data_IF_653678279919
#
_entry.id   IF_653678279919
#
_cell.length_a   1.000
_cell.length_b   1.000
_cell.length_c   1.000
_cell.angle_alpha   90.00
_cell.angle_beta   90.00
_cell.angle_gamma   90.00
#
_symmetry.space_group_name_H-M   'P 1'
#
loop_
_entity.id
_entity.type
_entity.pdbx_description
1 polymer ?
#
# COMPACT_ATOMS: atom_id res chain seq x y z
N UNK A 1 36.43 -47.43 9.49
CA UNK A 1 34.78 -47.31 8.68
C UNK A 1 34.40 -46.54 8.90
N UNK A 2 34.47 -45.03 7.85
CA UNK A 2 33.73 -43.34 8.62
C UNK A 2 32.08 -43.91 7.87
N UNK A 3 31.33 -43.32 8.80
CA UNK A 3 30.02 -43.30 8.22
C UNK A 3 29.71 -42.56 7.24
N UNK A 4 29.13 -42.59 6.25
CA UNK A 4 28.58 -41.37 5.31
C UNK A 4 27.55 -40.55 5.82
N UNK A 5 27.38 -39.12 6.22
CA UNK A 5 26.04 -38.44 6.30
C UNK A 5 26.00 -37.97 4.81
N UNK A 6 24.56 -37.94 4.68
CA UNK A 6 24.13 -37.34 3.16
C UNK A 6 23.73 -36.22 3.59
N UNK A 7 24.24 -34.95 2.55
CA UNK A 7 24.11 -33.69 2.43
C UNK A 7 22.80 -33.24 1.64
N UNK A 8 21.39 -33.28 2.37
CA UNK A 8 20.60 -32.88 1.21
C UNK A 8 20.83 -31.59 1.52
N UNK A 9 20.81 -30.69 -0.02
CA UNK A 9 20.73 -29.62 -0.32
C UNK A 9 19.24 -28.58 0.43
N UNK A 10 19.76 -28.04 1.56
CA UNK A 10 18.75 -26.43 1.56
C UNK A 10 18.37 -25.90 0.98
N UNK A 11 17.24 -25.51 0.21
CA UNK A 11 17.23 -24.81 -0.86
C UNK A 11 17.70 -23.64 -0.59
N UNK A 12 18.24 -22.58 -1.22
CA UNK A 12 18.72 -21.26 -1.22
C UNK A 12 17.22 -20.44 -1.02
N UNK A 13 17.29 -19.50 0.20
CA UNK A 13 15.94 -18.28 0.42
C UNK A 13 15.68 -17.84 -1.49
N UNK A 14 15.10 -17.80 -1.73
CA UNK A 14 14.77 -17.21 -3.59
C UNK A 14 14.46 -15.85 -3.19
N UNK A 15 15.46 -14.84 -3.58
CA UNK A 15 15.84 -13.57 -3.45
C UNK A 15 13.98 -12.90 -3.76
N UNK A 16 12.94 -12.43 -3.05
CA UNK A 16 11.71 -12.06 -4.19
C UNK A 16 11.88 -10.86 -4.71
N UNK A 17 12.72 -9.73 -4.81
CA UNK A 17 13.23 -9.23 -5.77
C UNK A 17 14.10 -9.47 -7.28
N UNK A 18 13.53 -10.68 -7.46
CA UNK A 18 14.43 -11.38 -8.66
C UNK A 18 13.08 -11.71 -9.54
N UNK A 19 12.16 -11.34 -9.63
CA UNK A 19 10.87 -11.77 -10.92
C UNK A 19 10.35 -10.60 -11.24
N UNK A 20 10.54 -10.39 -12.60
CA UNK A 20 9.87 -9.13 -12.97
C UNK A 20 8.00 -9.27 -12.94
N UNK A 21 8.15 -8.04 -12.40
CA UNK A 21 7.33 -7.34 -12.29
C UNK A 21 6.16 -7.05 -13.38
N UNK A 22 5.25 -7.88 -13.68
CA UNK A 22 4.11 -7.92 -14.57
C UNK A 22 3.36 -6.48 -15.00
N UNK A 23 3.42 -5.65 -13.72
CA UNK A 23 2.59 -4.65 -13.59
C UNK A 23 3.66 -3.45 -12.82
N UNK A 24 4.00 -2.18 -13.89
CA UNK A 24 4.61 -1.06 -13.72
C UNK A 24 3.65 0.04 -13.92
N UNK A 25 3.20 1.13 -12.69
CA UNK A 25 2.34 1.76 -12.68
C UNK A 25 2.77 2.94 -13.83
N UNK A 26 1.91 3.95 -14.40
CA UNK A 26 2.49 5.00 -14.67
C UNK A 26 3.13 6.57 -14.21
N UNK A 27 2.60 6.10 -12.71
CA UNK A 27 3.30 7.01 -11.39
C UNK A 27 4.61 7.23 -10.98
N UNK A 28 5.15 5.65 -11.47
CA UNK A 28 6.36 5.41 -11.01
C UNK A 28 6.91 4.25 -10.36
N UNK A 29 7.87 3.86 -10.46
CA UNK A 29 8.73 2.34 -10.27
C UNK A 29 8.91 2.77 -8.24
N UNK A 30 8.03 1.73 -7.48
CA UNK A 30 7.70 2.01 -5.76
C UNK A 30 8.97 1.24 -5.81
N UNK A 31 9.79 0.32 -6.47
CA UNK A 31 10.94 -0.13 -6.02
C UNK A 31 11.76 0.89 -5.33
N UNK A 32 11.99 1.59 -6.64
CA UNK A 32 13.10 2.68 -6.85
C UNK A 32 12.51 3.86 -5.74
N UNK A 33 12.00 3.50 -4.89
CA UNK A 33 11.72 4.52 -3.68
C UNK A 33 12.46 4.73 -2.52
N UNK A 34 12.64 5.54 -2.20
CA UNK A 34 13.26 5.60 -0.92
C UNK A 34 12.07 6.13 0.43
N UNK A 35 12.42 5.17 1.20
CA UNK A 35 11.47 5.20 2.01
C UNK A 35 11.88 5.15 3.34
N UNK A 36 12.00 5.73 4.06
CA UNK A 36 12.33 5.61 5.90
C UNK A 36 12.15 4.47 6.89
N UNK A 37 10.38 3.80 5.84
CA UNK A 37 9.71 2.79 6.49
C UNK A 37 8.84 3.31 8.09
N UNK A 38 8.39 2.67 8.61
CA UNK A 38 7.66 2.76 9.80
C UNK A 38 8.31 3.79 10.81
N UNK A 39 8.15 4.79 11.47
CA UNK A 39 8.48 5.26 12.78
C UNK A 39 8.51 4.58 13.82
N UNK A 40 9.82 4.87 14.88
CA UNK A 40 10.04 4.25 15.55
C UNK A 40 9.67 5.22 16.74
N UNK A 41 9.15 6.16 16.79
CA UNK A 41 8.37 6.71 18.14
C UNK A 41 7.15 6.01 18.96
N UNK A 42 6.70 4.90 18.36
CA UNK A 42 5.26 4.31 19.12
C UNK A 42 6.24 2.91 19.83
N UNK A 43 6.17 3.38 20.83
CA UNK A 43 7.12 2.35 22.31
C UNK A 43 6.70 1.14 22.49
N UNK A 44 5.53 0.79 21.46
CA UNK A 44 5.00 -0.84 21.12
C UNK A 44 5.37 -1.79 20.13
N UNK A 45 6.35 -1.26 19.27
CA UNK A 45 6.86 -1.46 18.12
C UNK A 45 8.41 -2.29 18.67
N UNK A 46 8.12 -3.29 18.10
CA UNK A 46 9.77 -4.75 18.34
C UNK A 46 10.29 -4.01 16.96
N UNK A 47 9.39 -3.96 15.87
CA UNK A 47 10.78 -3.40 14.94
C UNK A 47 9.95 -1.94 14.08
N UNK A 48 11.12 -1.28 13.69
CA UNK A 48 10.70 -0.09 13.25
C UNK A 48 11.98 -0.21 11.66
N UNK A 49 11.70 1.25 10.92
CA UNK A 49 12.04 1.11 9.72
C UNK A 49 11.43 0.31 9.04
N UNK A 50 12.18 -0.11 7.64
CA UNK A 50 11.54 -1.05 6.88
C UNK A 50 11.09 -1.95 6.89
N UNK A 51 12.05 -2.55 7.86
CA UNK A 51 11.43 -4.20 8.48
C UNK A 51 10.05 -4.11 9.49
N UNK A 52 9.93 -2.73 10.04
CA UNK A 52 8.56 -2.80 10.73
C UNK A 52 7.67 -2.49 9.84
N UNK A 53 7.71 -1.62 8.57
CA UNK A 53 6.47 -1.66 7.59
C UNK A 53 6.70 -3.00 7.36
N UNK A 54 7.65 -3.96 6.87
CA UNK A 54 6.82 -4.93 5.58
C UNK A 54 6.85 -6.46 6.34
N UNK A 55 6.68 -6.22 8.42
CA UNK A 55 6.30 -6.87 9.16
C UNK A 55 4.52 -6.65 9.21
N UNK A 56 4.15 -5.32 9.01
CA UNK A 56 2.69 -5.03 8.96
C UNK A 56 2.30 -5.75 7.78
N UNK A 57 3.12 -5.20 6.57
CA UNK A 57 2.51 -5.96 5.40
C UNK A 57 2.21 -7.64 5.58
N UNK A 58 3.25 -8.10 6.25
CA UNK A 58 3.08 -9.54 5.92
C UNK A 58 2.08 -10.12 6.50
N UNK A 59 1.72 -9.43 7.69
CA UNK A 59 0.68 -9.57 8.89
C UNK A 59 -0.74 -9.63 8.10
N UNK A 60 -0.88 -7.93 7.48
CA UNK A 60 -2.12 -8.05 6.53
C UNK A 60 -2.21 -9.02 5.19
N UNK A 61 -1.33 -9.54 5.07
CA UNK A 61 -1.23 -10.14 3.45
C UNK A 61 -1.94 -11.69 3.42
N UNK A 62 -2.27 -11.95 4.47
CA UNK A 62 -3.46 -12.92 4.78
C UNK A 62 -4.96 -12.38 4.53
N UNK A 63 -5.30 -11.32 4.84
CA UNK A 63 -6.61 -10.36 4.48
C UNK A 63 -6.58 -9.66 3.25
N UNK A 64 -5.32 -9.05 2.67
CA UNK A 64 -5.24 -8.85 1.20
C UNK A 64 -5.68 -9.52 0.49
N UNK A 65 -5.32 -10.69 0.95
CA UNK A 65 -6.12 -11.65 -0.32
C UNK A 65 -7.14 -11.93 -0.76
N UNK A 66 -7.94 -11.67 0.15
CA UNK A 66 -9.66 -11.52 -0.18
C UNK A 66 -9.67 -10.47 -1.67
N UNK A 67 -8.70 -9.07 -1.68
CA UNK A 67 -9.25 -8.16 -2.35
C UNK A 67 -8.15 -8.30 -3.93
N UNK A 68 -7.21 -9.28 -3.68
CA UNK A 68 -6.07 -9.38 -4.71
C UNK A 68 -6.63 -9.15 -6.39
N UNK A 69 -7.73 -9.27 -6.35
CA UNK A 69 -7.96 -9.17 -7.60
C UNK A 69 -8.68 -8.00 -7.98
N UNK A 70 -9.60 -7.31 -7.28
CA UNK A 70 -9.98 -6.36 -7.15
C UNK A 70 -8.70 -5.09 -7.47
N UNK A 71 -7.94 -5.04 -6.64
CA UNK A 71 -6.35 -4.37 -6.36
C UNK A 71 -5.88 -4.52 -7.89
N UNK A 72 -5.35 -5.45 -8.28
CA UNK A 72 -4.94 -5.75 -10.05
C UNK A 72 -5.63 -5.54 -10.58
N UNK A 73 -7.05 -5.48 -10.83
CA UNK A 73 -7.74 -5.05 -11.74
C UNK A 73 -7.93 -3.16 -11.62
N UNK A 74 -8.32 -2.70 -10.50
CA UNK A 74 -8.34 -1.39 -10.03
C UNK A 74 -6.86 -0.69 -10.83
N UNK A 75 -5.71 -1.42 -10.04
CA UNK A 75 -4.37 -0.85 -10.38
C UNK A 75 -4.24 -0.53 -12.25
N UNK A 76 -4.40 -1.74 -13.23
CA UNK A 76 -4.87 -1.81 -14.95
C UNK A 76 -5.35 -0.68 -15.18
N UNK A 77 -6.65 -0.98 -14.43
CA UNK A 77 -7.22 0.77 -15.03
C UNK A 77 -7.24 1.91 -14.86
N UNK A 78 -6.73 2.06 -13.87
CA UNK A 78 -5.80 3.30 -13.36
C UNK A 78 -4.52 3.55 -13.69
N UNK A 79 -3.93 2.76 -14.58
CA UNK A 79 -2.27 3.15 -14.81
C UNK A 79 -1.26 3.03 -13.15
N UNK A 80 -1.58 2.66 -11.88
CA UNK A 80 -1.26 2.37 -10.96
C UNK A 80 -0.70 0.63 -10.43
N UNK A 81 0.16 1.21 -9.87
CA UNK A 81 1.16 -0.13 -9.39
C UNK A 81 -0.09 -1.17 -8.05
N UNK A 82 -0.36 -1.90 -8.66
CA UNK A 82 -1.38 -2.76 -7.61
C UNK A 82 -0.96 -2.92 -6.19
N UNK A 83 0.52 -3.05 -6.15
CA UNK A 83 1.35 -2.98 -4.75
C UNK A 83 1.26 -1.23 -3.77
N UNK A 84 1.28 -0.74 -5.05
CA UNK A 84 0.68 1.05 -4.10
C UNK A 84 -0.42 0.73 -3.16
N UNK A 85 -1.35 0.44 -4.21
CA UNK A 85 -2.86 0.22 -3.49
C UNK A 85 -3.11 -0.99 -2.22
N UNK A 86 -2.43 -1.90 -2.35
CA UNK A 86 -2.15 -2.92 -1.44
C UNK A 86 -1.90 -2.16 -0.11
N UNK A 87 0.00 -1.92 -0.44
CA UNK A 87 0.72 -0.82 0.50
C UNK A 87 -0.63 0.30 1.34
N UNK A 88 -1.44 1.24 0.69
CA UNK A 88 -2.41 1.81 1.18
C UNK A 88 -3.00 1.56 2.60
N UNK A 89 -3.93 0.44 1.87
CA UNK A 89 -4.68 0.08 2.15
C UNK A 89 -4.80 -1.33 3.52
N UNK A 90 -3.62 -1.62 3.63
CA UNK A 90 -2.65 -2.21 4.38
C UNK A 90 -2.58 -1.00 5.79
N UNK A 91 -1.86 0.30 5.09
CA UNK A 91 -1.62 1.23 6.13
C UNK A 91 -3.05 1.73 6.96
N UNK A 92 -4.08 2.25 6.06
CA UNK A 92 -5.69 2.92 6.38
C UNK A 92 -6.47 2.11 7.24
N UNK A 93 -6.18 0.76 7.18
CA UNK A 93 -7.21 0.02 7.03
C UNK A 93 -6.76 -1.82 7.99
N UNK A 94 -5.68 -1.90 7.93
CA UNK A 94 -5.35 -3.57 7.89
C UNK A 94 -6.45 -4.71 6.95
N UNK A 95 -5.95 -4.15 5.81
CA UNK A 95 -7.21 -4.60 4.41
C UNK A 95 -8.41 -5.00 5.24
N UNK A 96 -8.95 -4.28 6.21
CA UNK A 96 -10.38 -3.81 6.58
C UNK A 96 -10.87 -4.23 8.04
N UNK A 97 -9.81 -4.74 8.32
CA UNK A 97 -9.76 -5.42 9.91
C UNK A 97 -9.85 -5.03 11.02
N UNK A 98 -9.89 -3.52 10.78
CA UNK A 98 -10.48 -2.49 11.74
C UNK A 98 -11.72 -1.69 11.90
N UNK A 99 -12.03 -1.59 10.84
CA UNK A 99 -13.47 -1.34 10.18
C UNK A 99 -14.79 -1.75 11.05
N UNK A 100 -15.64 -1.04 10.73
CA UNK A 100 -17.09 -1.00 11.34
C UNK A 100 -18.00 -1.07 10.38
N UNK A 101 -18.75 -1.62 9.51
CA UNK A 101 -19.14 -1.29 8.44
C UNK A 101 -18.83 -0.82 7.44
N UNK A 102 -17.56 -0.61 7.44
CA UNK A 102 -16.68 -0.03 6.56
C UNK A 102 -16.27 1.43 6.78
N UNK A 103 -16.62 1.76 8.10
CA UNK A 103 -16.32 3.21 8.63
C UNK A 103 -15.00 2.83 10.04
N UNK A 104 -14.08 3.66 9.99
CA UNK A 104 -13.41 3.89 11.18
C UNK A 104 -13.83 4.17 12.20
N UNK A 105 -13.36 3.78 13.44
CA UNK A 105 -13.61 3.80 14.59
C UNK A 105 -14.67 5.84 15.16
N UNK A 106 -14.35 6.65 14.66
CA UNK A 106 -14.87 7.57 14.37
C UNK A 106 -16.34 8.31 13.70
N UNK A 107 -16.52 7.27 12.77
CA UNK A 107 -17.33 7.48 11.69
C UNK A 107 -16.89 7.97 10.48
N UNK A 108 -15.69 8.92 10.37
CA UNK A 108 -15.47 9.65 9.62
C UNK A 108 -15.07 9.39 7.95
N UNK A 109 -14.93 8.38 8.29
CA UNK A 109 -13.72 7.48 7.17
C UNK A 109 -14.17 6.53 6.10
N UNK A 110 -14.14 6.13 5.03
CA UNK A 110 -14.70 5.25 4.28
C UNK A 110 -14.04 4.49 3.71
N UNK A 111 -14.51 3.11 3.90
CA UNK A 111 -13.83 1.85 3.18
C UNK A 111 -12.39 1.63 3.23
N UNK A 112 -11.56 0.82 2.07
CA UNK A 112 -10.22 -0.03 2.17
C UNK A 112 -9.33 1.02 2.30
N UNK A 113 -9.80 2.03 1.66
CA UNK A 113 -8.86 3.42 1.24
C UNK A 113 -9.35 4.92 2.10
N UNK A 114 -9.96 4.45 2.66
CA UNK A 114 -10.07 5.79 4.07
C UNK A 114 -10.92 7.00 3.31
N UNK A 115 -11.70 7.11 2.61
CA UNK A 115 -12.33 8.47 1.99
C UNK A 115 -12.99 9.41 3.29
N UNK A 116 -12.47 10.40 2.90
CA UNK A 116 -13.20 11.23 3.99
C UNK A 116 -14.32 11.85 3.90
N UNK A 117 -15.45 11.40 4.38
CA UNK A 117 -16.46 11.96 4.08
C UNK A 117 -16.98 13.58 3.99
N UNK A 118 -16.44 14.31 4.94
CA UNK A 118 -16.65 15.55 4.15
C UNK A 118 -15.99 16.24 3.26
N UNK A 119 -15.07 15.44 2.72
CA UNK A 119 -13.97 15.88 1.27
C UNK A 119 -14.78 15.28 0.08
N UNK A 120 -15.53 14.17 0.59
CA UNK A 120 -15.41 13.46 -0.65
C UNK A 120 -17.05 12.60 -0.57
N UNK A 121 -17.83 12.05 -1.18
CA UNK A 121 -18.85 11.80 -1.40
C UNK A 121 -18.56 10.02 -2.05
N UNK A 122 -18.27 8.89 -0.72
CA UNK A 122 -17.85 7.27 -1.36
C UNK A 122 -19.41 6.82 -2.15
N UNK A 123 -18.62 6.09 -2.99
CA UNK A 123 -19.41 5.38 -3.75
C UNK A 123 -19.00 3.94 -3.74
N UNK A 124 -20.00 3.25 -4.05
CA UNK A 124 -20.07 1.80 -4.33
C UNK A 124 -19.81 1.30 -2.05
N UNK A 125 -20.22 -0.07 -2.15
CA UNK A 125 -19.58 -0.67 -1.07
C UNK A 125 -17.92 -0.50 -0.79
N UNK A 126 -18.05 -0.69 1.14
CA UNK A 126 -16.50 -0.03 1.30
C UNK A 126 -15.56 -1.12 0.94
N UNK A 127 -15.64 -2.28 0.45
CA UNK A 127 -14.95 -3.24 0.19
C UNK A 127 -14.69 -3.44 -1.50
N UNK A 128 -15.60 -2.27 -2.46
CA UNK A 128 -16.14 -2.74 -3.86
C UNK A 128 -15.12 -2.29 -4.65
N UNK A 129 -15.35 -2.81 -6.01
CA UNK A 129 -14.30 -2.54 -7.18
C UNK A 129 -14.57 -0.87 -7.02
N UNK A 130 -15.52 -0.34 -6.86
CA UNK A 130 -16.37 1.22 -7.40
C UNK A 130 -15.41 2.24 -6.13
N UNK A 131 -15.59 1.41 -5.15
CA UNK A 131 -14.90 2.14 -4.18
C UNK A 131 -13.64 1.88 -4.38
N UNK A 132 -13.18 1.56 -4.80
CA UNK A 132 -11.18 1.21 -5.04
C UNK A 132 -11.18 2.33 -6.07
N UNK A 133 -11.60 1.89 -7.43
CA UNK A 133 -11.73 2.92 -8.41
C UNK A 133 -11.88 4.57 -8.17
N UNK A 134 -12.36 4.75 -7.19
CA UNK A 134 -12.90 6.16 -6.72
C UNK A 134 -11.68 6.93 -6.19
N UNK A 135 -10.99 5.79 -5.25
CA UNK A 135 -10.22 6.39 -4.29
C UNK A 135 -8.61 6.09 -4.98
N UNK A 136 -8.59 5.45 -5.91
CA UNK A 136 -7.18 5.54 -6.96
C UNK A 136 -7.26 6.76 -7.42
N UNK A 137 -8.72 6.90 -8.40
CA UNK A 137 -8.53 8.37 -8.97
C UNK A 137 -8.30 9.26 -8.42
N UNK A 138 -8.65 10.04 -7.20
CA UNK A 138 -8.32 10.95 -6.01
C UNK A 138 -7.05 10.87 -5.90
N UNK A 139 -6.52 9.63 -5.70
CA UNK A 139 -4.94 9.89 -5.73
C UNK A 139 -3.77 9.93 -6.74
N UNK A 140 -4.49 9.44 -8.05
CA UNK A 140 -3.76 9.55 -9.02
C UNK A 140 -4.06 11.60 -9.25
N UNK A 141 -5.15 11.74 -9.22
CA UNK A 141 -5.14 13.35 -9.46
C UNK A 141 -4.62 14.21 -8.35
N UNK A 142 -4.64 13.72 -6.92
CA UNK A 142 -3.59 14.32 -5.79
C UNK A 142 -1.71 14.44 -7.04
N UNK A 143 -1.73 13.03 -7.06
CA UNK A 143 -0.54 13.32 -7.52
C UNK A 143 0.08 13.65 -8.92
N UNK A 144 -0.89 13.91 -9.79
CA UNK A 144 -1.02 15.07 -11.02
C UNK A 144 -0.46 16.43 -10.28
N UNK A 145 -1.63 16.63 -9.19
CA UNK A 145 -1.36 18.03 -8.82
C UNK A 145 -0.36 18.67 -8.33
N UNK A 146 0.94 17.67 -7.82
CA UNK A 146 2.28 17.86 -7.22
C UNK A 146 3.04 17.64 -8.51
N UNK A 147 2.95 16.91 -9.26
CA UNK A 147 3.85 16.86 -10.30
C UNK A 147 4.37 17.94 -10.84
N UNK A 148 2.69 18.77 -11.44
CA UNK A 148 2.62 20.42 -12.08
C UNK A 148 2.62 21.38 -10.81
N UNK A 149 2.79 20.89 -9.77
CA UNK A 149 3.28 22.08 -8.42
C UNK A 149 5.38 22.29 -8.37
N UNK A 150 5.77 20.94 -8.76
CA UNK A 150 7.16 20.90 -8.65
C UNK A 150 7.40 19.59 -9.84
N UNK A 151 7.75 20.35 -10.93
CA UNK A 151 7.82 19.47 -12.28
C UNK A 151 9.68 18.95 -12.31
N UNK A 152 10.01 19.42 -11.72
CA UNK A 152 11.69 19.15 -11.28
C UNK A 152 11.72 17.71 -10.28
N UNK A 153 10.91 17.90 -9.55
CA UNK A 153 11.02 16.63 -8.81
C UNK A 153 10.70 15.01 -9.07
N UNK A 154 11.71 14.27 -9.05
CA UNK A 154 11.84 12.95 -9.32
C UNK A 154 10.20 12.47 -9.11
N UNK A 155 10.09 11.52 -10.06
CA UNK A 155 8.90 10.52 -10.02
C UNK A 155 8.44 10.09 -8.26
N UNK A 156 9.77 9.28 -7.54
CA UNK A 156 9.97 9.03 -6.30
C UNK A 156 9.86 9.66 -5.34
N UNK A 157 9.63 11.32 -5.35
CA UNK A 157 9.50 12.62 -4.43
C UNK A 157 8.03 12.70 -4.45
N UNK A 158 7.46 12.62 -5.75
CA UNK A 158 6.29 13.18 -6.12
C UNK A 158 4.88 11.91 -5.08
N UNK A 159 5.63 10.88 -5.67
CA UNK A 159 4.84 9.60 -4.76
C UNK A 159 5.05 9.74 -3.04
N UNK A 160 6.73 10.19 -2.75
CA UNK A 160 6.91 10.16 -1.41
C UNK A 160 6.15 11.57 -0.71
N UNK A 161 5.99 12.50 -1.39
CA UNK A 161 4.93 13.73 -0.88
C UNK A 161 3.75 13.36 -0.83
N UNK A 162 2.72 12.42 -1.51
CA UNK A 162 1.68 12.21 -1.95
C UNK A 162 1.87 10.98 -0.67
N UNK A 163 2.29 10.29 -0.55
CA UNK A 163 1.89 8.95 0.36
C UNK A 163 2.46 9.81 1.93
N UNK A 164 2.82 11.27 2.32
CA UNK A 164 3.31 11.86 3.41
C UNK A 164 2.06 12.16 3.73
N UNK A 165 1.12 13.28 2.11
CA UNK A 165 0.29 13.85 2.25
C UNK A 165 -1.22 13.45 2.42
N UNK A 166 -1.49 11.86 2.09
CA UNK A 166 -2.83 11.04 2.21
C UNK A 166 -2.56 10.53 3.28
N UNK A 167 -1.48 10.25 4.76
CA UNK A 167 -1.48 10.05 5.70
C UNK A 167 -1.88 11.00 6.77
N UNK A 168 -1.02 12.54 6.05
CA UNK A 168 -1.38 13.74 7.01
C UNK A 168 -3.30 14.43 6.55
N UNK A 169 -3.62 14.39 5.50
CA UNK A 169 -4.84 14.51 5.26
C UNK A 169 -5.92 13.60 6.02
N UNK A 170 -5.59 12.42 6.23
CA UNK A 170 -6.31 11.22 6.90
C UNK A 170 -5.76 11.31 8.60
N UNK A 171 -5.44 12.32 9.54
CA UNK A 171 -4.81 12.75 10.15
C UNK A 171 -4.86 14.08 10.73
N UNK A 172 -5.82 14.50 10.00
CA UNK A 172 -6.23 16.37 10.54
C UNK A 172 -8.39 16.11 11.22
#
# INVERSE_FOLDING_TARGET
MVTSESTYPYPHPVNPYSQPRLYHGCYGDIMSMDTPGASCAIDRLIHCGIRGSEMFAEMDLVLMKKYQNIIKNVGQKQCVDPALIAGIISRETHAGSVLQDGWDHQGLKFGLMQLDKHTYHPTGAWDSEEHLIQAVKILTDKIKAIQRKFPTWTMTQHLKGESSLFVEINSE
#
